data_IF_462233156885
#
_entry.id   IF_462233156885
#
_cell.length_a   1.000
_cell.length_b   1.000
_cell.length_c   1.000
_cell.angle_alpha   90.00
_cell.angle_beta   90.00
_cell.angle_gamma   90.00
#
_symmetry.space_group_name_H-M   'P 1'
#
loop_
_entity.id
_entity.type
_entity.pdbx_description
1 polymer ?
#
# COMPACT_ATOMS: atom_id res chain seq x y z
N UNK A 1 -9.58 18.45 0.15
CA UNK A 1 -8.05 17.78 0.49
C UNK A 1 -7.32 18.53 0.89
N UNK A 2 -6.93 18.02 2.43
CA UNK A 2 -6.42 18.09 3.66
C UNK A 2 -4.43 17.51 3.33
N UNK A 3 -3.89 18.41 3.68
CA UNK A 3 -2.13 18.25 3.78
C UNK A 3 -1.90 17.64 5.13
N UNK A 4 -1.98 16.60 5.76
CA UNK A 4 -1.47 16.16 6.95
C UNK A 4 -0.11 15.78 7.18
N UNK A 5 0.23 15.51 8.52
CA UNK A 5 1.75 14.58 9.06
C UNK A 5 1.01 13.27 9.38
N UNK A 6 2.11 12.48 8.19
CA UNK A 6 1.48 10.79 8.00
C UNK A 6 3.10 10.37 9.10
N UNK A 7 2.26 9.81 10.48
CA UNK A 7 3.27 9.47 11.02
C UNK A 7 4.32 8.38 10.95
N UNK A 8 3.86 7.11 9.90
CA UNK A 8 4.74 6.43 9.47
C UNK A 8 5.92 7.07 8.38
N UNK A 9 5.79 8.12 7.88
CA UNK A 9 6.71 8.42 7.57
C UNK A 9 7.21 9.51 7.19
N UNK A 10 7.19 10.13 8.90
CA UNK A 10 7.22 11.44 9.04
C UNK A 10 7.02 13.27 8.50
N UNK A 11 6.62 12.73 7.23
CA UNK A 11 6.65 14.39 6.66
C UNK A 11 4.72 14.59 6.38
N UNK A 12 4.71 15.62 5.70
CA UNK A 12 3.62 15.94 5.17
C UNK A 12 3.07 15.97 3.86
N UNK A 13 1.83 14.57 3.74
CA UNK A 13 1.54 14.22 2.75
C UNK A 13 0.38 14.81 2.23
N UNK A 14 -0.03 15.05 0.79
CA UNK A 14 -1.36 15.21 0.11
C UNK A 14 -1.76 14.33 -0.74
N UNK A 15 -2.66 13.69 -0.33
CA UNK A 15 -3.26 12.12 -1.34
C UNK A 15 -4.45 12.77 -1.91
N UNK A 16 -4.58 12.70 -2.62
CA UNK A 16 -6.02 13.28 -3.48
C UNK A 16 -6.62 12.03 -4.10
N UNK A 17 -7.33 11.34 -3.71
CA UNK A 17 -7.81 10.04 -3.83
C UNK A 17 -9.49 10.05 -3.02
N UNK A 18 -10.30 9.41 -3.21
CA UNK A 18 -11.71 9.32 -2.71
C UNK A 18 -11.27 8.58 -1.51
N UNK A 19 -10.18 7.53 -1.45
CA UNK A 19 -10.38 6.50 0.19
C UNK A 19 -9.85 7.70 0.76
N UNK A 20 -8.95 8.72 0.41
CA UNK A 20 -8.50 9.08 1.56
C UNK A 20 -9.31 10.47 2.06
N UNK A 21 -10.01 11.17 1.16
CA UNK A 21 -11.18 12.31 1.60
C UNK A 21 -11.73 11.31 2.56
N UNK A 22 -12.66 10.21 2.27
CA UNK A 22 -13.31 9.42 3.42
C UNK A 22 -12.61 9.04 4.77
N UNK A 23 -11.12 8.60 4.62
CA UNK A 23 -10.70 8.45 6.10
C UNK A 23 -10.37 9.88 6.96
N UNK A 24 -9.82 10.60 6.04
CA UNK A 24 -9.91 12.07 6.63
C UNK A 24 -11.04 12.41 7.40
N UNK A 25 -12.30 12.50 7.05
CA UNK A 25 -13.81 12.93 6.97
C UNK A 25 -13.46 11.99 8.50
N UNK A 26 -13.21 10.72 8.11
CA UNK A 26 -13.73 9.85 9.69
C UNK A 26 -13.00 10.60 10.82
N UNK A 27 -11.47 10.45 10.12
CA UNK A 27 -10.61 10.68 11.69
C UNK A 27 -10.93 11.87 12.05
N UNK A 28 -11.28 13.00 11.34
CA UNK A 28 -11.96 13.98 12.49
C UNK A 28 -13.16 13.78 13.02
N UNK A 29 -14.11 13.22 12.36
CA UNK A 29 -15.47 12.91 12.98
C UNK A 29 -15.13 11.83 14.32
N UNK A 30 -13.76 11.33 14.57
CA UNK A 30 -13.53 10.56 15.59
C UNK A 30 -13.01 11.31 16.37
N UNK A 31 -12.48 12.50 16.07
CA UNK A 31 -11.61 12.98 17.15
C UNK A 31 -12.38 14.16 17.69
N UNK A 32 -13.11 14.51 16.66
CA UNK A 32 -14.31 15.44 17.23
C UNK A 32 -15.33 14.92 18.49
N UNK A 33 -16.00 13.45 18.57
CA UNK A 33 -16.82 12.91 19.24
C UNK A 33 -15.95 12.40 20.86
N UNK A 34 -15.05 11.81 20.10
CA UNK A 34 -14.18 10.77 20.83
C UNK A 34 -13.16 11.38 21.81
N UNK A 35 -12.64 12.37 20.73
CA UNK A 35 -10.76 13.30 21.31
C UNK A 35 -10.16 11.76 21.32
N UNK A 36 -10.16 11.03 20.52
CA UNK A 36 -9.17 9.74 20.39
C UNK A 36 -8.16 10.29 19.46
N UNK A 37 -6.99 9.92 19.30
CA UNK A 37 -5.95 9.93 18.01
C UNK A 37 -6.12 9.11 17.01
N UNK A 38 -6.61 8.96 15.97
CA UNK A 38 -6.31 7.73 15.04
C UNK A 38 -5.42 8.16 14.19
N UNK A 39 -4.67 7.25 13.98
CA UNK A 39 -3.57 6.94 13.04
C UNK A 39 -3.90 6.79 11.46
N UNK A 40 -3.84 7.44 10.61
CA UNK A 40 -3.37 7.41 9.29
C UNK A 40 -2.95 6.27 8.73
N UNK A 41 -4.27 4.98 7.51
CA UNK A 41 -3.65 3.92 7.25
C UNK A 41 -3.10 4.08 6.38
N UNK A 42 -2.30 2.73 5.77
CA UNK A 42 -1.53 2.76 4.73
C UNK A 42 -2.45 3.46 3.44
N UNK A 43 -1.86 4.25 2.22
CA UNK A 43 -2.83 4.80 1.46
C UNK A 43 -2.78 3.57 0.04
N UNK A 44 -3.84 3.88 -0.45
CA UNK A 44 -4.65 2.90 -1.22
C UNK A 44 -5.40 3.67 -2.38
N UNK A 45 -5.33 3.05 -3.47
CA UNK A 45 -5.48 3.48 -5.09
C UNK A 45 -6.33 3.03 -6.43
N UNK A 46 -7.10 2.77 -6.85
CA UNK A 46 -7.13 2.46 -8.01
C UNK A 46 -7.80 3.20 -8.86
N UNK A 47 -7.73 2.38 -9.94
CA UNK A 47 -8.02 3.08 -11.43
C UNK A 47 -8.70 1.51 -12.41
N UNK A 48 -9.41 1.94 -13.08
CA UNK A 48 -10.17 1.42 -14.34
C UNK A 48 -10.02 2.17 -15.76
N UNK A 49 -8.59 1.57 -15.99
CA UNK A 49 -8.66 1.41 -17.64
C UNK A 49 -9.26 0.58 -18.79
N UNK A 50 -10.25 0.86 -19.36
CA UNK A 50 -11.02 0.09 -20.22
C UNK A 50 -11.06 -1.49 -19.42
N UNK A 51 -10.21 -2.04 -19.79
CA UNK A 51 -10.81 -3.73 -19.17
C UNK A 51 -9.04 -4.11 -18.33
N UNK A 52 -8.31 -2.77 -18.17
CA UNK A 52 -7.31 -2.97 -16.77
C UNK A 52 -7.73 -2.31 -15.51
N UNK A 53 -7.37 -3.26 -14.66
CA UNK A 53 -7.48 -2.25 -13.42
C UNK A 53 -6.32 -2.29 -12.78
N UNK A 54 -6.15 -1.23 -12.63
CA UNK A 54 -4.69 -0.85 -11.74
C UNK A 54 -4.82 -0.22 -10.15
N UNK A 55 -4.23 -1.75 -9.43
CA UNK A 55 -4.45 -0.86 -7.79
C UNK A 55 -2.91 -0.56 -7.54
N UNK A 56 -3.15 0.23 -6.36
CA UNK A 56 -2.10 0.45 -5.70
C UNK A 56 -1.78 0.65 -3.96
N UNK A 57 -1.05 0.37 -3.45
CA UNK A 57 -1.03 0.58 -2.35
C UNK A 57 0.25 0.81 -1.46
N UNK A 58 0.56 1.76 -0.67
CA UNK A 58 1.69 1.89 0.32
C UNK A 58 1.92 3.73 -0.80
N UNK A 59 3.33 3.54 -0.47
CA UNK A 59 4.12 5.36 -0.87
C UNK A 59 5.01 4.87 -2.24
N UNK A 60 4.83 5.30 -3.43
CA UNK A 60 5.09 5.07 -4.24
C UNK A 60 6.55 6.11 -4.80
N UNK A 61 6.22 7.17 -4.05
CA UNK A 61 7.01 8.38 -4.02
C UNK A 61 8.39 8.55 -3.40
N UNK A 62 8.24 7.20 -2.59
CA UNK A 62 9.34 6.75 -1.18
C UNK A 62 10.28 6.07 -2.01
N UNK A 63 9.91 5.54 -3.28
CA UNK A 63 11.08 4.51 -4.13
C UNK A 63 12.28 5.34 -4.88
N UNK A 64 13.36 4.39 -4.77
CA UNK A 64 14.36 4.69 -5.45
C UNK A 64 14.16 3.99 -6.67
N UNK A 65 13.68 2.75 -6.46
CA UNK A 65 13.99 1.46 -7.91
C UNK A 65 12.43 0.69 -7.90
N UNK A 66 12.66 -0.10 -8.57
CA UNK A 66 12.06 -1.00 -8.80
C UNK A 66 11.99 -2.81 -9.22
N UNK A 67 11.09 -3.80 -9.19
CA UNK A 67 11.55 -5.34 -8.90
C UNK A 67 9.85 -5.58 -9.74
N UNK A 68 10.16 -5.82 -10.69
CA UNK A 68 8.92 -6.98 -11.40
C UNK A 68 8.68 -8.07 -11.05
N UNK A 69 8.01 -8.44 -10.08
CA UNK A 69 7.49 -9.49 -9.06
C UNK A 69 6.47 -10.74 -10.65
N UNK A 70 6.07 -10.04 -10.92
CA UNK A 70 4.74 -10.54 -11.58
C UNK A 70 4.80 -10.19 -13.29
N UNK A 71 4.85 -10.49 -14.19
CA UNK A 71 4.76 -10.53 -15.41
C UNK A 71 4.01 -11.44 -16.48
N UNK A 72 2.71 -11.82 -16.65
CA UNK A 72 2.09 -12.73 -17.17
C UNK A 72 0.89 -11.95 -17.91
N UNK A 73 0.15 -12.81 -19.26
CA UNK A 73 -0.55 -12.26 -19.87
C UNK A 73 -2.05 -11.29 -18.85
N UNK A 74 -2.06 -10.43 -19.16
CA UNK A 74 -3.05 -9.76 -18.42
C UNK A 74 -2.99 -9.36 -16.96
N UNK A 75 -1.74 -9.35 -16.71
CA UNK A 75 -1.35 -9.46 -14.96
C UNK A 75 -0.23 -9.02 -14.91
N UNK A 76 0.16 -7.74 -14.25
CA UNK A 76 1.49 -7.51 -13.78
C UNK A 76 1.54 -6.84 -12.32
N UNK A 77 3.11 -6.91 -11.30
CA UNK A 77 2.94 -6.47 -9.97
C UNK A 77 4.65 -5.85 -9.97
N UNK A 78 4.31 -4.88 -9.96
CA UNK A 78 5.70 -4.46 -9.37
C UNK A 78 6.00 -3.24 -8.19
N UNK A 79 6.89 -3.70 -7.57
CA UNK A 79 7.64 -3.95 -6.25
C UNK A 79 8.11 -2.62 -6.21
N UNK A 80 7.38 -1.14 -5.57
CA UNK A 80 8.77 -0.22 -5.39
C UNK A 80 8.80 -0.10 -4.18
N UNK A 81 10.81 -0.36 -4.04
CA UNK A 81 11.62 -0.31 -2.81
C UNK A 81 12.62 0.71 -2.69
N UNK A 82 13.18 0.67 -1.42
CA UNK A 82 14.33 1.82 -1.08
C UNK A 82 15.07 0.97 0.35
N UNK A 83 16.21 1.42 -0.49
CA UNK A 83 17.05 0.67 0.82
C UNK A 83 16.64 -0.92 1.03
N UNK A 84 16.33 -2.02 -0.24
CA UNK A 84 15.52 -3.25 0.35
C UNK A 84 14.37 -3.77 1.16
N UNK A 85 14.28 -2.04 0.83
CA UNK A 85 12.75 -2.48 1.92
C UNK A 85 11.77 -2.19 0.99
N UNK A 86 9.93 -2.71 0.75
CA UNK A 86 9.19 -2.32 0.15
C UNK A 86 8.35 -1.23 0.26
N UNK A 87 7.96 0.10 -0.22
CA UNK A 87 7.67 1.06 -0.04
C UNK A 87 6.07 1.04 -0.69
N UNK A 88 5.75 0.44 -1.95
CA UNK A 88 4.40 0.36 -2.09
C UNK A 88 4.73 -0.72 -3.09
N UNK A 89 3.16 -1.57 -3.76
CA UNK A 89 3.35 -2.29 -4.82
C UNK A 89 1.86 -1.83 -5.42
N UNK A 90 2.14 -1.94 -6.65
CA UNK A 90 1.77 -1.69 -7.62
C UNK A 90 0.75 -2.81 -8.82
N UNK A 91 -0.18 -3.19 -8.78
CA UNK A 91 -1.23 -4.02 -9.72
C UNK A 91 -1.94 -4.23 -10.77
N UNK A 92 -1.76 -4.34 -11.53
CA UNK A 92 -2.76 -4.98 -12.63
C UNK A 92 -3.33 -5.83 -12.84
N UNK A 93 -4.77 -5.73 -12.74
CA UNK A 93 -5.31 -7.33 -12.67
C UNK A 93 -5.11 -8.18 -11.58
N UNK A 94 -4.46 -8.24 -10.62
CA UNK A 94 -3.95 -8.81 -9.72
C UNK A 94 -4.17 -8.14 -8.44
N UNK A 95 -5.31 -8.41 -8.22
CA UNK A 95 -6.09 -8.06 -6.91
C UNK A 95 -5.72 -9.08 -5.68
N UNK A 96 -5.26 -10.33 -5.52
CA UNK A 96 -5.10 -11.12 -4.81
C UNK A 96 -3.80 -10.33 -4.49
N UNK A 97 -2.60 -10.30 -5.02
CA UNK A 97 -1.33 -9.77 -4.90
C UNK A 97 -1.69 -8.31 -4.10
N UNK A 98 -2.44 -7.65 -4.82
CA UNK A 98 -2.69 -6.19 -4.35
C UNK A 98 -3.65 -6.36 -2.34
N UNK A 99 -4.61 -7.36 -2.63
CA UNK A 99 -4.85 -7.82 -0.68
C UNK A 99 -3.84 -7.80 0.23
N UNK A 100 -3.14 -8.95 -0.46
CA UNK A 100 -2.16 -9.53 0.50
C UNK A 100 -1.14 -8.11 0.55
N UNK A 101 -0.57 -6.90 0.19
CA UNK A 101 -0.14 -6.25 0.12
C UNK A 101 -0.49 -5.82 1.01
N UNK A 102 -1.64 -4.82 0.97
CA UNK A 102 -2.17 -3.88 2.16
C UNK A 102 -2.59 -4.74 3.04
N UNK A 103 -2.90 -6.03 3.50
CA UNK A 103 -2.81 -6.56 4.98
C UNK A 103 -1.60 -6.70 5.12
N UNK A 104 -0.50 -7.01 4.72
CA UNK A 104 1.03 -6.85 5.14
C UNK A 104 1.52 -5.40 5.59
N UNK A 105 1.04 -4.63 4.80
CA UNK A 105 1.53 -2.85 5.09
C UNK A 105 0.33 -2.52 6.50
N UNK A 106 -0.77 -3.30 7.07
CA UNK A 106 -1.51 -2.82 7.92
C UNK A 106 -1.01 -3.41 8.92
N UNK A 107 -0.61 -4.70 9.14
CA UNK A 107 -0.51 -5.58 9.90
C UNK A 107 1.28 -5.87 10.30
N UNK A 108 1.79 -4.80 9.95
CA UNK A 108 3.56 -4.50 10.16
C UNK A 108 3.57 -3.32 9.96
N UNK A 109 4.05 -3.04 11.10
CA UNK A 109 4.52 -0.88 11.37
C UNK A 109 5.77 -1.63 10.68
N UNK A 110 6.19 -2.43 10.75
CA UNK A 110 7.85 -3.59 10.26
C UNK A 110 7.91 -3.25 8.53
N UNK A 111 8.40 -2.37 7.50
CA UNK A 111 8.80 -2.42 6.22
C UNK A 111 8.58 -4.07 5.69
N UNK A 112 7.89 -4.28 5.04
CA UNK A 112 8.11 -5.62 4.10
C UNK A 112 9.62 -5.50 3.61
N UNK A 113 10.37 -6.96 3.68
CA UNK A 113 11.83 -6.89 2.54
C UNK A 113 11.42 -7.21 1.31
N UNK A 114 12.22 -7.02 0.59
CA UNK A 114 12.25 -6.70 -0.66
C UNK A 114 12.90 -8.34 -1.22
N UNK A 115 13.73 -9.13 -0.29
CA UNK A 115 14.29 -10.29 -0.51
C UNK A 115 13.55 -11.43 -0.04
N UNK A 116 12.61 -11.13 0.92
CA UNK A 116 11.79 -12.00 1.16
C UNK A 116 10.78 -12.59 0.35
N UNK A 117 10.13 -11.21 -0.23
CA UNK A 117 9.29 -11.51 -1.23
C UNK A 117 9.34 -12.16 -2.28
N UNK A 118 11.17 -11.70 -3.11
CA UNK A 118 12.02 -12.51 -3.97
C UNK A 118 11.85 -13.65 -4.12
N UNK A 119 12.53 -13.99 -2.58
CA UNK A 119 12.13 -15.63 -2.36
C UNK A 119 10.73 -16.40 -2.21
N UNK A 120 10.28 -15.68 -1.76
CA UNK A 120 8.50 -16.34 -1.86
C UNK A 120 8.19 -15.85 -3.67
N UNK A 121 8.19 -15.40 -3.71
CA UNK A 121 7.96 -15.47 -5.52
C UNK A 121 6.39 -15.03 -5.89
N UNK A 122 6.04 -14.53 -4.77
CA UNK A 122 4.38 -13.93 -4.57
C UNK A 122 4.29 -12.81 -3.08
N UNK A 123 3.47 -12.09 -2.78
CA UNK A 123 3.08 -11.53 -1.61
C UNK A 123 2.35 -12.14 -1.14
N UNK A 124 1.14 -13.04 -1.68
CA UNK A 124 0.43 -13.59 -0.96
C UNK A 124 0.83 -14.95 -0.19
N UNK A 125 1.57 -15.90 -1.04
CA UNK A 125 2.84 -17.26 -0.48
C UNK A 125 3.18 -16.36 0.81
N UNK A 126 3.58 -14.99 0.90
CA UNK A 126 4.56 -14.84 1.72
C UNK A 126 3.17 -14.50 2.71
N UNK A 127 2.36 -14.15 2.93
CA UNK A 127 1.12 -13.90 3.96
C UNK A 127 0.64 -14.76 4.78
N UNK A 128 0.24 -16.37 3.81
CA UNK A 128 0.25 -17.55 4.30
C UNK A 128 0.97 -18.04 5.45
N UNK A 129 2.12 -18.16 4.73
CA UNK A 129 3.55 -18.44 5.87
C UNK A 129 3.58 -17.90 6.59
N UNK A 130 2.85 -16.08 7.20
CA UNK A 130 3.05 -15.67 8.23
C UNK A 130 1.82 -16.23 8.94
N UNK A 131 0.84 -16.55 8.73
CA UNK A 131 0.04 -17.00 9.68
C UNK A 131 -0.08 -18.47 10.32
N UNK A 132 0.74 -19.01 9.89
CA UNK A 132 1.32 -20.58 10.64
C UNK A 132 2.01 -20.46 11.94
#
# INVERSE_FOLDING_TARGET
>A
VAEYHHTLIGKKLRIESIAQANETACILATHLLEQQSVRHKIPWFWSNQGSEKLQIAGFSERSDDSFLLMDKPHQRVVLRHKDGRVTAVEAINAAREYMAARRLFESNEKSISLNTVQQAGSIFSLLQSSSS
#
